data_IF_949389183129
#
_entry.id   IF_949389183129
#
_cell.length_a   1.000
_cell.length_b   1.000
_cell.length_c   1.000
_cell.angle_alpha   90.00
_cell.angle_beta   90.00
_cell.angle_gamma   90.00
#
_symmetry.space_group_name_H-M   'P 1'
#
loop_
_entity.id
_entity.type
_entity.pdbx_description
1 polymer ?
#
# COMPACT_ATOMS: atom_id res chain seq x y z
N UNK A 1 -6.51 2.99 -21.70
CA UNK A 1 -7.14 3.34 -19.99
C UNK A 1 -5.90 2.60 -19.19
N UNK A 2 -4.78 3.25 -19.02
CA UNK A 2 -3.98 2.71 -17.51
C UNK A 2 -4.42 2.94 -16.42
N UNK A 3 -4.49 1.94 -16.05
CA UNK A 3 -4.91 1.61 -14.09
C UNK A 3 -3.16 1.95 -13.36
N UNK A 4 -3.88 2.49 -11.99
CA UNK A 4 -2.65 2.23 -11.30
C UNK A 4 -2.35 1.45 -10.34
N UNK A 5 -0.85 0.85 -10.17
CA UNK A 5 -1.17 -0.06 -9.12
C UNK A 5 -0.27 0.42 -8.12
N UNK A 6 -0.35 0.35 -6.94
CA UNK A 6 -0.75 0.40 -5.46
C UNK A 6 -0.04 -0.83 -4.66
N UNK A 7 0.63 -0.59 -4.05
CA UNK A 7 1.47 -1.82 -3.26
C UNK A 7 1.20 -1.05 -1.71
N UNK A 8 0.88 -1.79 -0.79
CA UNK A 8 0.66 -1.45 0.31
C UNK A 8 1.96 -2.99 1.61
N UNK A 9 3.24 -1.79 1.86
CA UNK A 9 4.28 -2.20 2.29
C UNK A 9 4.02 -2.17 3.94
N UNK A 10 3.42 -3.18 4.28
CA UNK A 10 3.86 -3.57 5.81
C UNK A 10 4.59 -4.48 6.78
N UNK A 11 4.63 -4.77 7.64
CA UNK A 11 5.53 -5.72 8.36
C UNK A 11 4.74 -7.12 8.52
N UNK A 12 2.99 -6.91 8.39
CA UNK A 12 2.36 -7.98 8.69
C UNK A 12 1.11 -8.20 7.15
N UNK A 13 0.87 -9.53 6.61
CA UNK A 13 -0.33 -9.07 6.01
C UNK A 13 -1.02 -8.29 6.28
N UNK A 14 -1.89 -7.63 5.26
CA UNK A 14 -3.22 -6.72 5.82
C UNK A 14 -4.17 -7.83 6.38
N UNK A 15 -5.24 -7.18 7.74
CA UNK A 15 -6.42 -7.87 7.82
C UNK A 15 -7.33 -7.63 6.56
N UNK A 16 -8.05 -8.40 6.46
CA UNK A 16 -8.82 -8.53 4.92
C UNK A 16 -10.15 -7.65 5.17
N UNK A 17 -10.77 -7.19 6.38
CA UNK A 17 -11.76 -6.12 6.70
C UNK A 17 -11.17 -4.70 6.11
N UNK A 18 -9.69 -4.79 6.88
CA UNK A 18 -8.78 -3.56 6.18
C UNK A 18 -8.84 -3.44 4.46
N UNK A 19 -8.24 -4.52 4.02
CA UNK A 19 -7.80 -4.54 2.83
C UNK A 19 -9.19 -4.51 1.80
N UNK A 20 -10.36 -4.86 2.15
CA UNK A 20 -11.84 -4.63 1.63
C UNK A 20 -12.01 -3.07 1.44
N UNK A 21 -12.30 -2.19 3.04
CA UNK A 21 -12.61 -1.47 2.92
C UNK A 21 -11.71 -0.41 2.10
N UNK A 22 -10.50 -0.27 2.03
CA UNK A 22 -9.70 0.33 1.41
C UNK A 22 -9.45 0.30 -0.23
N UNK A 23 -9.98 -0.91 -1.02
CA UNK A 23 -10.31 -1.16 -2.12
C UNK A 23 -11.56 -0.48 -2.52
N UNK A 24 -12.58 -0.96 -1.78
CA UNK A 24 -13.96 0.02 -1.63
C UNK A 24 -13.54 1.52 -1.89
N UNK A 25 -12.41 1.91 -0.77
CA UNK A 25 -12.62 3.77 -0.91
C UNK A 25 -12.34 4.14 -2.21
N UNK A 26 -11.12 3.29 -2.85
CA UNK A 26 -10.58 4.11 -4.03
C UNK A 26 -11.53 3.53 -5.25
N UNK A 27 -12.69 2.13 -5.09
CA UNK A 27 -14.08 2.05 -6.25
C UNK A 27 -14.36 3.19 -6.26
N UNK A 28 -14.96 3.85 -4.84
CA UNK A 28 -15.82 5.12 -4.49
C UNK A 28 -15.52 6.17 -4.78
N UNK A 29 -13.55 6.66 -5.42
CA UNK A 29 -12.96 7.18 -5.47
C UNK A 29 -13.52 8.37 -6.62
N UNK A 30 -13.32 9.92 -6.74
CA UNK A 30 -13.30 10.62 -7.71
C UNK A 30 -12.49 10.41 -8.82
N UNK A 31 -11.22 9.96 -8.68
CA UNK A 31 -9.88 9.27 -9.49
C UNK A 31 -10.76 8.82 -10.80
N UNK A 32 -9.99 9.59 -12.06
CA UNK A 32 -10.69 9.26 -13.19
C UNK A 32 -9.77 7.78 -13.59
N UNK A 33 -9.28 6.46 -13.07
CA UNK A 33 -8.39 6.11 -13.24
C UNK A 33 -8.63 4.86 -12.53
N UNK A 34 -8.97 3.85 -12.57
CA UNK A 34 -8.96 2.28 -11.91
C UNK A 34 -7.60 2.17 -11.23
N UNK A 35 -7.75 1.66 -9.48
CA UNK A 35 -6.83 1.52 -8.78
C UNK A 35 -6.83 0.10 -8.83
N UNK A 36 -5.74 -0.54 -8.82
CA UNK A 36 -4.90 -1.98 -8.07
C UNK A 36 -4.62 -1.83 -7.19
N UNK A 37 -5.04 -2.86 -5.76
CA UNK A 37 -4.49 -2.77 -4.45
C UNK A 37 -3.63 -4.17 -4.24
N UNK A 38 -2.38 -4.00 -3.92
CA UNK A 38 -1.76 -4.79 -3.61
C UNK A 38 -1.12 -5.02 -2.54
N UNK A 39 -1.15 -6.39 -1.55
CA UNK A 39 -0.83 -6.61 -0.63
C UNK A 39 1.02 -7.26 -0.47
N UNK A 40 1.87 -6.03 0.35
CA UNK A 40 3.26 -6.93 -0.37
C UNK A 40 3.49 -8.40 0.84
N UNK A 41 2.74 -8.43 2.04
CA UNK A 41 2.79 -9.59 2.18
C UNK A 41 2.30 -10.54 1.54
N UNK A 42 1.14 -10.59 0.87
CA UNK A 42 0.58 -11.70 -0.12
C UNK A 42 0.66 -11.88 -1.26
N UNK A 43 1.78 -11.07 -1.86
CA UNK A 43 2.05 -11.52 -3.27
C UNK A 43 3.77 -12.13 -2.93
N UNK A 44 3.89 -13.40 -4.32
CA UNK A 44 4.55 -13.78 -4.34
C UNK A 44 6.39 -13.27 -4.22
N UNK A 45 7.67 -13.55 -3.55
CA UNK A 45 8.22 -13.14 -3.95
C UNK A 45 9.34 -12.92 -5.33
N UNK A 46 8.71 -13.78 -5.97
CA UNK A 46 9.14 -13.37 -7.50
C UNK A 46 8.39 -11.90 -8.04
N UNK A 47 7.11 -11.66 -7.82
CA UNK A 47 6.80 -10.65 -7.90
C UNK A 47 7.01 -9.35 -7.76
N UNK A 48 7.58 -9.14 -5.96
CA UNK A 48 7.99 -8.39 -5.50
C UNK A 48 9.57 -8.03 -6.14
N UNK A 49 10.08 -8.92 -6.69
CA UNK A 49 11.61 -8.70 -7.24
C UNK A 49 11.44 -8.25 -8.55
N UNK A 50 9.99 -8.18 -9.08
CA UNK A 50 9.96 -7.58 -10.33
C UNK A 50 9.55 -5.87 -10.02
N UNK A 51 8.41 -6.08 -9.01
CA UNK A 51 8.55 -4.08 -8.38
C UNK A 51 9.36 -3.35 -8.12
N UNK A 52 10.44 -4.59 -7.18
CA UNK A 52 11.95 -3.48 -6.80
C UNK A 52 12.62 -3.43 -8.14
N UNK A 53 12.42 -3.49 -9.16
CA UNK A 53 12.98 -3.02 -10.31
C UNK A 53 12.86 -1.59 -10.58
N UNK A 54 11.48 -0.97 -10.21
CA UNK A 54 10.80 0.20 -10.69
C UNK A 54 9.39 0.14 -9.99
N UNK A 55 9.89 1.26 -9.15
CA UNK A 55 8.44 1.73 -8.31
C UNK A 55 8.88 3.43 -7.77
N UNK A 56 7.31 3.84 -7.31
CA UNK A 56 7.64 5.32 -6.78
C UNK A 56 7.11 5.27 -5.55
N UNK A 57 8.11 5.67 -3.75
CA UNK A 57 7.22 5.89 -2.93
C UNK A 57 6.38 7.37 -3.06
N UNK A 58 5.30 6.63 -2.65
CA UNK A 58 4.10 7.92 -2.36
C UNK A 58 3.87 8.20 -1.17
N UNK A 59 3.87 7.17 0.05
CA UNK A 59 3.63 7.56 1.09
C UNK A 59 4.69 6.57 1.82
N UNK A 60 5.41 7.39 2.65
CA UNK A 60 5.76 6.73 3.97
C UNK A 60 5.18 6.46 5.42
N UNK A 61 5.51 5.56 5.85
CA UNK A 61 4.79 5.16 7.17
C UNK A 61 5.34 5.91 7.91
N UNK A 62 4.42 6.76 9.13
CA UNK A 62 4.84 7.64 10.05
C UNK A 62 6.07 6.50 11.09
N UNK A 63 6.88 7.37 10.93
CA UNK A 63 7.80 6.97 12.89
C UNK A 63 7.29 7.21 13.35
N UNK A 64 7.48 5.69 14.19
CA UNK A 64 6.76 5.96 15.39
C UNK A 64 7.27 7.08 16.39
N UNK A 65 5.69 7.61 16.67
CA UNK A 65 5.75 9.15 17.89
C UNK A 65 6.93 8.91 18.38
N UNK A 66 8.19 9.10 18.87
CA UNK A 66 8.89 9.25 20.02
C UNK A 66 8.29 10.37 20.71
N UNK A 67 7.67 9.62 22.06
CA UNK A 67 7.35 10.64 22.94
C UNK A 67 8.43 10.89 23.58
N UNK A 68 9.03 12.13 23.78
CA UNK A 68 10.69 12.60 23.80
C UNK A 68 10.06 13.46 25.00
N UNK A 69 9.57 12.86 26.10
CA UNK A 69 9.63 13.72 27.38
C UNK A 69 10.84 13.66 27.68
N UNK A 70 11.89 14.17 27.60
CA UNK A 70 12.90 14.80 28.55
C UNK A 70 12.77 16.67 28.18
N UNK A 71 12.94 17.13 29.11
CA UNK A 71 13.67 17.21 30.32
C UNK A 71 12.11 17.98 31.16
#
# INVERSE_FOLDING_TARGET
YSDIDLVIVGKEKIPSNIFYALKEAFELSELPFRTDVLDWNAISKEFRIVIDKQYEVIQKADSPIKNGNSE
#
